data_IF_703238447183
#
_entry.id   IF_703238447183
#
_cell.length_a   1.000
_cell.length_b   1.000
_cell.length_c   1.000
_cell.angle_alpha   90.00
_cell.angle_beta   90.00
_cell.angle_gamma   90.00
#
_symmetry.space_group_name_H-M   'P 1'
#
loop_
_entity.id
_entity.type
_entity.pdbx_description
1 polymer ?
#
# COMPACT_ATOMS: atom_id res chain seq x y z
N UNK A 1 -3.20 21.49 31.91
CA UNK A 1 -4.27 21.47 31.07
C UNK A 1 -3.67 21.91 29.33
N UNK A 2 -3.99 20.96 29.03
CA UNK A 2 -3.50 20.85 27.14
C UNK A 2 -4.78 21.50 26.57
N UNK A 3 -4.49 22.54 26.03
CA UNK A 3 -5.41 23.14 25.05
C UNK A 3 -6.06 22.27 23.88
N UNK A 4 -7.53 21.89 23.64
CA UNK A 4 -8.57 21.47 22.95
C UNK A 4 -7.63 22.03 21.51
N UNK A 5 -6.46 22.61 21.14
CA UNK A 5 -6.43 23.33 19.63
C UNK A 5 -5.11 22.50 19.17
N UNK A 6 -4.09 21.38 19.96
CA UNK A 6 -3.08 20.82 19.55
C UNK A 6 -3.32 19.83 18.72
N UNK A 7 -4.50 19.01 18.71
CA UNK A 7 -4.51 18.00 18.26
C UNK A 7 -5.17 17.87 16.91
N UNK A 8 -3.92 17.37 16.18
CA UNK A 8 -5.07 17.72 14.27
C UNK A 8 -6.37 16.14 13.96
N UNK A 9 -7.25 17.01 13.48
CA UNK A 9 -8.36 16.50 12.86
C UNK A 9 -7.66 15.13 12.48
N UNK A 10 -8.62 14.31 12.92
CA UNK A 10 -7.85 12.65 12.01
C UNK A 10 -9.28 11.96 11.20
N UNK A 11 -9.21 11.56 10.10
CA UNK A 11 -10.03 10.54 9.92
C UNK A 11 -9.01 9.46 9.12
N UNK A 12 -9.50 8.11 9.50
CA UNK A 12 -9.59 6.55 9.12
C UNK A 12 -10.19 5.86 8.39
N UNK A 13 -10.23 5.54 7.13
CA UNK A 13 -11.13 4.38 6.76
C UNK A 13 -9.92 3.14 6.76
N UNK A 14 -10.55 2.26 7.62
CA UNK A 14 -9.84 0.67 7.53
C UNK A 14 -11.15 -0.15 6.97
N UNK A 15 -10.78 -1.58 7.26
CA UNK A 15 -11.47 -2.50 6.66
C UNK A 15 -12.08 -2.59 8.63
N UNK A 16 -13.13 -3.14 8.53
CA UNK A 16 -13.83 -3.52 9.83
C UNK A 16 -13.27 -5.20 10.29
N UNK A 17 -13.47 -5.34 11.70
CA UNK A 17 -12.55 -6.02 12.52
C UNK A 17 -12.60 -7.55 12.02
N UNK A 18 -11.82 -8.49 12.48
CA UNK A 18 -12.16 -9.62 11.61
C UNK A 18 -12.09 -10.28 9.90
N UNK A 19 -11.90 -9.08 8.84
CA UNK A 19 -11.93 -9.30 7.91
C UNK A 19 -10.39 -9.63 7.51
N UNK A 20 -10.02 -11.13 6.91
CA UNK A 20 -9.53 -12.02 5.96
C UNK A 20 -8.73 -10.97 4.67
N UNK A 21 -7.38 -10.45 5.10
CA UNK A 21 -6.54 -9.42 4.04
C UNK A 21 -7.42 -8.60 4.47
N UNK A 22 -7.46 -8.17 5.41
CA UNK A 22 -8.09 -6.46 5.06
C UNK A 22 -6.56 -5.64 4.53
N UNK A 23 -7.51 -4.21 3.83
CA UNK A 23 -6.49 -3.49 3.43
C UNK A 23 -6.18 -2.67 4.27
N UNK A 24 -5.45 -1.55 3.60
CA UNK A 24 -4.64 -0.91 4.48
C UNK A 24 -5.39 0.22 4.75
N UNK A 25 -5.01 1.03 5.79
CA UNK A 25 -5.98 2.12 6.13
C UNK A 25 -5.45 3.58 5.40
N UNK A 26 -6.71 4.17 4.54
CA UNK A 26 -6.34 5.35 4.47
C UNK A 26 -6.56 6.21 5.82
N UNK A 27 -5.87 6.64 5.76
CA UNK A 27 -5.32 7.91 6.84
C UNK A 27 -5.47 9.31 5.85
N UNK A 28 -5.94 10.38 6.85
CA UNK A 28 -5.90 12.06 6.79
C UNK A 28 -5.98 12.36 7.85
N UNK A 29 -5.24 13.38 8.25
CA UNK A 29 -5.03 14.18 8.74
C UNK A 29 -5.40 16.00 8.60
N UNK A 30 -5.74 16.85 9.75
CA UNK A 30 -5.81 18.36 8.85
C UNK A 30 -5.74 18.88 10.07
N UNK A 31 -4.44 19.83 10.10
CA UNK A 31 -4.32 21.25 11.12
C UNK A 31 -4.92 22.38 10.24
N UNK A 32 -4.75 23.22 11.00
CA UNK A 32 -5.48 24.44 10.87
C UNK A 32 -4.29 25.42 9.41
N UNK A 33 -3.36 24.39 8.92
CA UNK A 33 -3.00 25.37 7.76
C UNK A 33 -2.60 24.30 6.69
N UNK A 34 -2.42 22.80 7.15
CA UNK A 34 -2.26 21.63 5.92
C UNK A 34 -3.09 20.63 6.39
N UNK A 35 -3.22 20.02 5.23
CA UNK A 35 -3.99 18.85 4.90
C UNK A 35 -2.91 17.67 4.56
N UNK A 36 -2.84 16.46 4.92
CA UNK A 36 -2.09 15.22 4.84
C UNK A 36 -3.18 14.20 4.49
N UNK A 37 -2.46 13.86 3.74
CA UNK A 37 -3.14 12.03 3.36
C UNK A 37 -1.90 10.82 3.12
N UNK A 38 -2.18 10.27 4.09
CA UNK A 38 -1.02 8.76 3.97
C UNK A 38 -1.66 7.87 3.27
N UNK A 39 -1.38 7.55 1.62
CA UNK A 39 -1.30 6.12 1.34
C UNK A 39 -0.94 5.05 1.40
N UNK A 40 -1.23 3.79 1.59
CA UNK A 40 -0.80 2.68 2.03
C UNK A 40 -0.87 1.87 0.89
N UNK A 41 -1.48 1.94 -0.08
CA UNK A 41 -1.85 1.23 -1.29
C UNK A 41 -3.03 0.01 -1.19
N UNK A 42 -3.84 -0.12 -2.01
CA UNK A 42 -4.99 -0.96 -2.13
C UNK A 42 -5.64 0.21 -1.22
N UNK A 43 -5.82 1.47 -0.98
CA UNK A 43 -7.01 2.37 -0.80
C UNK A 43 -8.14 1.66 -0.98
N UNK A 44 -9.17 1.45 0.05
CA UNK A 44 -10.66 0.83 -0.37
C UNK A 44 -11.13 1.31 -1.85
N UNK A 45 -11.11 0.61 -2.82
CA UNK A 45 -11.50 0.65 -4.31
C UNK A 45 -11.59 1.83 -4.90
N UNK A 46 -10.67 2.90 -5.23
CA UNK A 46 -10.90 4.00 -5.67
C UNK A 46 -11.54 3.98 -7.03
N UNK A 47 -12.88 4.18 -7.01
CA UNK A 47 -13.42 4.27 -8.45
C UNK A 47 -13.05 5.62 -8.78
N UNK A 48 -12.65 6.51 -10.58
CA UNK A 48 -11.82 5.18 -10.93
C UNK A 48 -10.59 4.54 -10.43
N UNK A 49 -10.48 3.44 -11.27
CA UNK A 49 -8.83 3.23 -10.49
C UNK A 49 -7.72 3.70 -11.04
N UNK A 50 -6.53 4.25 -10.03
CA UNK A 50 -5.58 4.84 -10.54
C UNK A 50 -5.03 3.90 -11.51
N UNK A 51 -3.99 4.21 -12.12
CA UNK A 51 -2.79 3.59 -12.76
C UNK A 51 -1.14 3.47 -11.92
N UNK A 52 -1.62 4.14 -10.38
CA UNK A 52 -0.31 4.57 -9.36
C UNK A 52 -1.15 4.49 -7.86
N UNK A 53 -0.84 3.50 -7.30
CA UNK A 53 -1.65 3.40 -5.99
C UNK A 53 -0.09 4.22 -4.99
N UNK A 54 0.39 5.19 -5.23
CA UNK A 54 1.16 5.57 -4.03
C UNK A 54 1.18 5.12 -2.67
N UNK A 55 2.53 4.67 -2.43
CA UNK A 55 2.59 4.71 -0.93
C UNK A 55 3.38 5.72 -0.11
N UNK A 56 2.94 6.69 0.56
CA UNK A 56 3.48 8.02 0.55
C UNK A 56 2.71 8.62 1.21
N UNK A 57 3.38 10.07 1.73
CA UNK A 57 2.27 11.14 2.57
C UNK A 57 2.73 12.05 1.97
N UNK A 58 1.82 12.78 1.51
CA UNK A 58 0.95 13.91 0.50
C UNK A 58 0.43 14.88 1.25
N UNK A 59 0.85 16.34 0.84
CA UNK A 59 0.35 17.12 1.19
C UNK A 59 0.24 18.30 0.61
N UNK A 60 -1.09 18.94 1.66
CA UNK A 60 -1.27 20.73 0.65
C UNK A 60 -1.50 21.56 1.59
N UNK A 61 -1.62 22.72 1.68
CA UNK A 61 -2.00 23.54 2.34
C UNK A 61 -3.27 23.84 2.60
N UNK A 62 -4.11 23.68 3.48
CA UNK A 62 -5.72 23.21 4.32
C UNK A 62 -6.28 25.06 3.49
N UNK A 63 -6.37 25.10 2.33
CA UNK A 63 -7.08 26.41 1.73
C UNK A 63 -8.03 26.01 0.24
N UNK A 64 -9.31 26.86 0.03
CA UNK A 64 -9.94 26.63 -0.73
C UNK A 64 -10.45 25.35 -0.63
N UNK A 65 -10.92 24.58 -1.93
CA UNK A 65 -11.29 23.34 -1.67
C UNK A 65 -10.77 22.12 -0.88
N UNK A 66 -9.74 22.11 -0.62
CA UNK A 66 -9.65 20.77 -0.04
C UNK A 66 -10.12 21.40 2.19
N UNK A 67 -9.93 22.68 2.00
CA UNK A 67 -10.67 23.18 3.34
C UNK A 67 -12.36 23.21 3.37
N UNK A 68 -12.53 23.42 1.89
CA UNK A 68 -14.03 22.74 2.19
C UNK A 68 -15.04 21.41 2.32
N UNK A 69 -13.69 21.03 1.53
CA UNK A 69 -14.00 19.39 1.96
C UNK A 69 -13.92 19.09 3.23
N UNK A 70 -12.74 19.31 4.08
CA UNK A 70 -12.97 18.89 5.49
C UNK A 70 -13.50 19.41 6.26
N UNK A 71 -14.03 21.09 6.26
CA UNK A 71 -15.52 21.38 6.65
C UNK A 71 -16.67 20.62 6.50
N UNK A 72 -16.74 20.61 4.99
CA UNK A 72 -18.21 19.37 4.95
C UNK A 72 -18.49 18.24 5.95
N UNK A 73 -16.91 17.57 5.64
CA UNK A 73 -17.02 16.32 6.08
C UNK A 73 -17.44 16.11 8.04
N UNK A 74 -16.62 17.42 8.27
CA UNK A 74 -16.70 17.73 9.51
C UNK A 74 -18.22 18.29 10.11
N UNK A 75 -19.12 18.70 9.16
CA UNK A 75 -20.56 19.20 9.50
C UNK A 75 -20.77 17.76 9.07
N UNK A 76 -21.36 16.91 7.92
CA UNK A 76 -21.78 15.86 8.22
C UNK A 76 -21.75 15.08 9.32
N UNK A 77 -19.82 14.39 9.84
CA UNK A 77 -20.32 13.80 10.86
C UNK A 77 -20.80 14.25 12.35
N UNK A 78 -20.52 15.81 12.41
CA UNK A 78 -21.44 16.79 13.48
C UNK A 78 -22.85 16.60 13.34
N UNK A 79 -23.72 15.94 12.11
CA UNK A 79 -24.89 16.34 11.75
C UNK A 79 -26.52 15.48 12.54
N UNK A 80 -25.37 14.22 13.36
CA UNK A 80 -26.45 13.56 13.67
C UNK A 80 -25.59 12.48 14.91
N UNK A 81 -26.30 12.10 15.62
CA UNK A 81 -25.39 11.17 16.83
C UNK A 81 -25.38 9.90 15.72
N UNK A 82 -24.07 9.49 15.52
CA UNK A 82 -23.74 8.07 14.36
C UNK A 82 -24.14 7.00 15.38
N UNK A 83 -24.78 5.75 15.26
CA UNK A 83 -24.84 4.89 16.11
C UNK A 83 -23.87 3.46 16.37
N UNK A 84 -23.21 3.42 17.53
CA UNK A 84 -22.40 2.78 17.28
C UNK A 84 -21.89 0.88 17.08
N UNK A 85 -22.21 1.00 15.39
CA UNK A 85 -22.42 -0.29 15.21
C UNK A 85 -21.30 -0.74 14.69
N UNK A 86 -20.58 -2.06 15.30
CA UNK A 86 -19.63 -2.69 14.82
C UNK A 86 -19.12 -3.08 13.30
N UNK A 87 -18.63 -3.04 12.70
CA UNK A 87 -18.17 -4.06 11.96
C UNK A 87 -17.53 -4.70 11.49
N UNK A 88 -18.66 -5.91 11.70
CA UNK A 88 -17.73 -7.17 11.77
C UNK A 88 -17.22 -8.16 10.54
N UNK A 89 -16.15 -8.32 10.17
CA UNK A 89 -16.17 -9.54 8.94
C UNK A 89 -15.90 -8.74 7.73
N UNK A 90 -16.91 -8.08 7.85
CA UNK A 90 -17.16 -7.24 6.36
C UNK A 90 -17.23 -5.89 6.24
N UNK A 91 -16.40 -5.19 5.15
CA UNK A 91 -16.71 -3.57 5.57
C UNK A 91 -15.61 -2.26 5.58
N UNK A 92 -16.12 -1.21 5.45
CA UNK A 92 -15.34 0.16 5.85
C UNK A 92 -15.83 0.50 7.00
N UNK A 93 -15.19 1.24 7.69
CA UNK A 93 -15.13 1.81 8.91
C UNK A 93 -14.32 3.36 8.61
N UNK A 94 -15.01 4.33 8.84
CA UNK A 94 -14.62 5.61 9.15
C UNK A 94 -14.53 5.81 10.48
N UNK A 95 -12.90 5.93 11.24
CA UNK A 95 -12.96 6.16 12.35
C UNK A 95 -12.68 7.81 12.49
N UNK A 96 -13.12 8.59 13.40
CA UNK A 96 -13.29 10.12 13.37
C UNK A 96 -12.46 10.57 14.85
N UNK A 97 -11.84 11.94 14.67
CA UNK A 97 -11.33 12.62 15.88
C UNK A 97 -11.44 14.29 15.35
N UNK A 98 -12.18 14.46 15.74
CA UNK A 98 -11.97 16.67 15.50
C UNK A 98 -12.54 17.50 16.25
N UNK A 99 -12.68 18.53 16.53
CA UNK A 99 -12.85 19.75 17.00
C UNK A 99 -13.95 20.87 15.95
N UNK A 100 -14.91 20.63 16.52
CA UNK A 100 -15.75 21.72 15.73
C UNK A 100 -16.53 22.89 16.83
N UNK A 101 -17.12 23.98 16.62
CA UNK A 101 -17.68 24.72 17.34
C UNK A 101 -17.67 24.78 18.75
N UNK A 102 -16.07 24.19 19.06
CA UNK A 102 -15.84 24.21 20.51
C UNK A 102 -15.99 23.05 21.17
N UNK A 103 -16.46 21.79 20.10
CA UNK A 103 -16.65 20.42 21.08
C UNK A 103 -16.19 19.48 20.24
N UNK A 104 -15.98 18.74 20.93
CA UNK A 104 -14.59 17.16 20.04
C UNK A 104 -15.99 16.49 19.98
N UNK A 105 -15.25 15.48 19.13
CA UNK A 105 -16.43 14.88 17.76
C UNK A 105 -15.59 13.75 17.54
N UNK A 106 -15.65 12.59 18.61
CA UNK A 106 -14.72 11.67 17.92
C UNK A 106 -15.45 9.55 17.92
N UNK A 107 -15.21 9.31 17.12
CA UNK A 107 -16.25 7.91 16.91
C UNK A 107 -15.87 7.20 15.61
N UNK A 108 -16.63 5.99 15.51
CA UNK A 108 -16.79 5.23 14.59
C UNK A 108 -17.64 5.08 13.66
N UNK A 109 -18.07 5.14 12.45
CA UNK A 109 -19.06 4.72 11.49
C UNK A 109 -18.61 3.24 10.47
N UNK A 110 -19.64 2.89 10.78
CA UNK A 110 -19.58 1.46 9.43
C UNK A 110 -20.67 2.43 7.95
N UNK A 111 -19.93 2.00 7.00
CA UNK A 111 -20.01 2.47 5.72
C UNK A 111 -21.35 1.36 5.27
N UNK A 112 -21.68 0.68 5.88
CA UNK A 112 -22.67 -0.34 5.88
C UNK A 112 -24.26 -0.09 5.99
N UNK A 113 -24.50 1.00 6.99
CA UNK A 113 -24.98 1.38 7.76
C UNK A 113 -26.59 2.63 7.22
N UNK A 114 -25.91 2.91 6.22
CA UNK A 114 -26.49 4.47 5.82
C UNK A 114 -26.30 4.99 4.08
N UNK A 115 -26.74 4.17 3.03
CA UNK A 115 -25.84 4.33 1.69
C UNK A 115 -26.39 6.08 1.34
N UNK A 116 -27.26 6.61 1.58
CA UNK A 116 -27.36 8.15 1.80
C UNK A 116 -26.29 8.94 2.59
N UNK A 117 -25.88 8.70 3.59
CA UNK A 117 -25.29 9.70 4.67
C UNK A 117 -23.72 9.17 3.68
N UNK A 118 -23.71 7.94 3.08
CA UNK A 118 -21.97 7.73 2.64
C UNK A 118 -21.90 8.47 1.42
N UNK A 119 -22.74 9.12 0.67
CA UNK A 119 -22.93 10.09 -0.22
C UNK A 119 -21.71 11.39 -0.22
N UNK A 120 -22.36 12.03 1.23
CA UNK A 120 -21.60 12.87 2.10
C UNK A 120 -20.05 12.32 2.48
N UNK A 121 -19.77 11.51 2.29
CA UNK A 121 -18.40 10.88 2.33
C UNK A 121 -17.63 11.36 1.68
N UNK A 122 -18.11 10.62 0.43
CA UNK A 122 -17.24 10.26 -0.85
C UNK A 122 -16.15 11.65 -1.14
N UNK A 123 -16.66 12.95 -0.23
CA UNK A 123 -15.06 13.77 0.03
C UNK A 123 -13.89 13.10 0.01
N UNK A 124 -14.21 12.26 0.92
CA UNK A 124 -12.67 11.82 1.31
C UNK A 124 -12.41 11.32 0.19
N UNK A 125 -12.78 10.22 -0.57
CA UNK A 125 -11.86 9.95 -1.36
C UNK A 125 -11.29 10.77 -2.70
N UNK A 126 -12.11 11.85 -3.34
CA UNK A 126 -12.04 13.27 -4.38
C UNK A 126 -11.04 13.62 -3.40
N UNK A 127 -10.50 13.74 -1.97
CA UNK A 127 -9.20 14.46 -1.20
C UNK A 127 -7.97 13.66 -1.24
N UNK A 128 -8.11 12.25 -0.95
CA UNK A 128 -7.43 11.70 -1.61
C UNK A 128 -6.59 11.27 -3.04
N UNK A 129 -8.04 11.36 -3.79
CA UNK A 129 -7.60 11.54 -5.03
C UNK A 129 -6.60 12.59 -5.70
N UNK A 130 -7.11 13.90 -5.35
CA UNK A 130 -6.77 15.59 -5.91
C UNK A 130 -5.30 15.53 -4.63
N UNK A 131 -4.57 15.24 -3.62
CA UNK A 131 -3.78 14.82 -2.77
C UNK A 131 -2.86 13.97 -3.74
N UNK A 132 -3.17 12.79 -3.97
CA UNK A 132 -1.82 11.69 -4.82
C UNK A 132 -1.70 12.52 -5.83
N UNK A 133 -2.58 13.18 -6.74
CA UNK A 133 -2.27 13.61 -7.36
C UNK A 133 -1.12 15.39 -7.86
N UNK A 134 -1.77 16.19 -7.23
CA UNK A 134 -1.60 17.41 -7.01
C UNK A 134 -1.32 18.11 -5.31
N UNK A 135 -0.69 16.58 -4.60
CA UNK A 135 -0.46 16.91 -3.47
C UNK A 135 1.55 17.15 -3.55
N UNK A 136 1.89 17.95 -2.63
CA UNK A 136 3.69 17.79 -2.12
C UNK A 136 3.85 16.41 -1.52
N UNK A 137 4.45 15.29 -2.39
CA UNK A 137 4.99 14.42 -1.70
C UNK A 137 6.16 14.50 -0.70
N UNK A 138 6.13 13.96 0.89
CA UNK A 138 6.75 14.24 1.83
C UNK A 138 7.65 12.87 1.71
N UNK A 139 6.59 11.92 1.56
CA UNK A 139 7.34 10.30 1.29
C UNK A 139 6.83 9.98 0.00
N UNK A 140 7.56 9.57 -0.96
CA UNK A 140 6.74 8.69 -2.21
C UNK A 140 7.44 7.02 -2.80
N UNK A 141 7.44 5.96 -2.37
CA UNK A 141 7.86 4.76 -1.83
C UNK A 141 7.09 4.38 -3.07
N UNK A 142 8.35 3.45 -4.22
CA UNK A 142 7.47 3.04 -5.26
C UNK A 142 8.54 1.93 -5.28
N UNK A 143 7.63 0.51 -5.16
CA UNK A 143 8.83 -0.59 -5.35
C UNK A 143 8.48 -0.98 -6.97
N UNK A 144 9.26 -1.59 -7.74
CA UNK A 144 9.27 -2.40 -9.21
C UNK A 144 10.43 -2.88 -9.03
N UNK A 145 10.25 -3.81 -10.28
CA UNK A 145 11.26 -5.38 -10.22
C UNK A 145 11.67 -5.33 -12.12
N UNK A 146 12.50 -6.08 -11.70
CA UNK A 146 13.04 -6.55 -14.02
C UNK A 146 13.33 -8.03 -13.09
N UNK A 147 12.90 -9.08 -14.05
CA UNK A 147 13.52 -9.99 -14.02
C UNK A 147 14.29 -10.53 -15.37
N UNK A 148 15.57 -11.46 -15.01
CA UNK A 148 16.14 -12.16 -16.27
C UNK A 148 16.22 -13.17 -15.73
N UNK A 149 16.52 -14.55 -16.74
CA UNK A 149 17.28 -15.74 -16.43
C UNK A 149 18.79 -15.95 -16.64
N UNK A 150 19.38 -16.56 -15.68
CA UNK A 150 20.41 -17.13 -16.11
C UNK A 150 20.23 -19.12 -15.89
N UNK A 151 21.69 -19.90 -16.18
CA UNK A 151 21.41 -21.28 -16.32
C UNK A 151 20.48 -21.82 -15.49
N UNK A 152 21.02 -21.38 -14.57
CA UNK A 152 20.05 -21.99 -12.90
C UNK A 152 19.34 -21.06 -11.97
N UNK A 153 19.10 -19.96 -12.37
CA UNK A 153 18.57 -19.13 -11.31
C UNK A 153 17.54 -18.27 -12.47
N UNK A 154 15.87 -18.09 -11.83
CA UNK A 154 15.27 -17.09 -11.99
C UNK A 154 15.71 -15.78 -11.32
N UNK A 155 16.46 -14.68 -12.07
CA UNK A 155 17.35 -13.66 -11.12
C UNK A 155 16.05 -12.57 -11.17
N UNK A 156 15.80 -12.06 -10.03
CA UNK A 156 14.23 -10.85 -9.39
C UNK A 156 15.00 -9.88 -9.26
N UNK A 157 15.31 -9.12 -9.36
CA UNK A 157 15.69 -7.73 -8.80
C UNK A 157 14.45 -6.78 -8.61
N UNK A 158 14.38 -6.78 -7.24
CA UNK A 158 13.69 -5.81 -6.58
C UNK A 158 14.35 -4.33 -6.39
N UNK A 159 13.47 -3.04 -6.57
CA UNK A 159 13.91 -2.03 -6.24
C UNK A 159 12.91 -1.27 -5.69
N UNK A 160 13.19 -0.69 -4.60
CA UNK A 160 12.67 0.46 -4.02
C UNK A 160 13.03 1.94 -4.45
N UNK A 161 12.25 2.45 -5.15
CA UNK A 161 12.71 4.35 -5.02
C UNK A 161 11.90 5.20 -4.09
N UNK A 162 12.52 6.73 -3.42
CA UNK A 162 11.84 7.06 -2.73
C UNK A 162 12.01 8.59 -3.14
N UNK A 163 10.68 9.18 -4.23
CA UNK A 163 10.75 10.27 -4.56
C UNK A 163 10.01 11.68 -3.89
N UNK A 164 9.78 11.19 -2.31
CA UNK A 164 10.07 12.00 -1.29
C UNK A 164 10.73 12.98 -0.73
N UNK A 165 10.82 13.69 0.69
CA UNK A 165 11.85 14.23 0.63
C UNK A 165 12.34 13.83 2.50
N UNK A 166 11.68 12.35 2.82
CA UNK A 166 12.07 11.44 4.18
C UNK A 166 12.44 10.30 3.81
N UNK A 167 13.50 9.94 4.44
CA UNK A 167 13.74 8.55 4.34
C UNK A 167 13.02 7.56 4.80
N UNK A 168 13.17 6.40 4.21
CA UNK A 168 11.82 5.33 3.93
C UNK A 168 12.67 4.36 4.72
N UNK A 169 11.71 3.39 6.04
CA UNK A 169 12.48 2.25 6.28
C UNK A 169 10.83 1.30 5.76
N UNK A 170 11.85 0.25 5.70
CA UNK A 170 11.13 -1.28 5.43
C UNK A 170 11.08 -2.37 5.72
N UNK A 171 10.12 -3.66 6.25
CA UNK A 171 10.74 -4.62 6.66
C UNK A 171 11.69 -5.11 5.70
N UNK A 172 12.97 -5.98 6.00
CA UNK A 172 13.37 -6.59 5.00
C UNK A 172 13.30 -8.11 5.00
N UNK A 173 13.69 -8.79 3.62
CA UNK A 173 13.38 -10.35 3.25
C UNK A 173 13.50 -11.65 4.69
N UNK A 174 14.15 -10.83 5.68
CA UNK A 174 14.10 -11.73 6.83
C UNK A 174 12.94 -12.01 7.73
N UNK A 175 12.08 -11.01 7.41
CA UNK A 175 10.37 -10.70 7.68
C UNK A 175 9.44 -11.24 6.65
N UNK A 176 9.27 -11.73 5.20
CA UNK A 176 8.87 -11.87 4.44
C UNK A 176 8.22 -13.54 4.15
N UNK A 177 7.54 -13.52 4.04
CA UNK A 177 6.91 -15.17 4.22
C UNK A 177 7.16 -15.91 3.12
N UNK A 178 6.98 -16.78 2.63
CA UNK A 178 6.97 -17.69 1.69
C UNK A 178 6.04 -18.55 1.02
N UNK A 179 5.05 -18.15 2.32
CA UNK A 179 3.68 -18.99 2.23
C UNK A 179 2.74 -18.45 1.50
N UNK A 180 2.41 -18.77 0.12
CA UNK A 180 1.54 -18.49 -1.06
C UNK A 180 -0.20 -18.41 -0.32
N UNK A 181 -0.31 -19.47 0.67
CA UNK A 181 -1.65 -19.27 0.90
C UNK A 181 -2.19 -18.57 1.82
N UNK A 182 -1.13 -17.23 2.66
CA UNK A 182 -1.58 -16.99 3.78
C UNK A 182 -1.33 -15.37 2.91
N UNK A 183 -2.40 -14.39 2.15
CA UNK A 183 -2.50 -12.80 1.71
C UNK A 183 -2.05 -11.89 3.40
N UNK A 184 -2.16 -12.48 4.37
CA UNK A 184 -2.41 -11.50 5.60
C UNK A 184 -0.42 -11.19 5.89
N UNK A 185 0.46 -12.29 5.25
CA UNK A 185 1.70 -11.99 5.73
C UNK A 185 2.35 -10.81 5.20
N UNK A 186 4.12 -10.67 5.28
CA UNK A 186 4.72 -9.82 4.69
C UNK A 186 5.12 -10.44 3.47
N UNK A 187 5.00 -10.12 2.35
CA UNK A 187 5.79 -10.91 1.23
C UNK A 187 5.58 -9.72 0.21
N UNK A 188 7.03 -10.18 -0.78
CA UNK A 188 7.16 -9.66 -2.01
C UNK A 188 6.70 -11.15 -3.23
N UNK A 189 5.91 -10.71 -3.89
CA UNK A 189 5.61 -11.63 -4.79
C UNK A 189 5.57 -11.11 -6.32
N UNK A 190 6.20 -12.59 -7.14
CA UNK A 190 6.13 -12.09 -8.21
C UNK A 190 5.54 -13.62 -9.45
N UNK A 191 4.72 -13.14 -10.62
CA UNK A 191 4.31 -14.01 -11.16
C UNK A 191 4.60 -13.98 -12.42
N UNK A 192 4.71 -15.42 -13.08
CA UNK A 192 5.11 -15.08 -14.86
C UNK A 192 4.60 -15.66 -15.18
N UNK A 193 4.22 -15.71 -16.38
CA UNK A 193 3.42 -16.40 -17.56
C UNK A 193 3.47 -16.65 -18.82
N UNK A 194 3.71 -17.58 -19.76
CA UNK A 194 3.74 -17.59 -21.27
C UNK A 194 3.44 -18.79 -21.65
N UNK A 195 2.37 -18.63 -22.74
CA UNK A 195 1.43 -19.83 -23.41
C UNK A 195 1.11 -21.15 -22.15
N UNK A 196 1.33 -21.95 -21.91
CA UNK A 196 1.57 -23.61 -21.27
C UNK A 196 1.95 -23.28 -19.33
N UNK A 197 2.72 -21.94 -19.45
CA UNK A 197 3.28 -22.21 -18.38
C UNK A 197 3.00 -20.88 -17.35
N UNK A 198 2.40 -20.69 -16.22
CA UNK A 198 2.09 -20.34 -14.80
C UNK A 198 2.69 -20.31 -13.82
N UNK A 199 3.05 -19.84 -13.21
CA UNK A 199 4.12 -19.81 -11.82
C UNK A 199 3.87 -18.42 -10.61
N UNK A 200 4.00 -18.79 -9.94
CA UNK A 200 4.31 -17.29 -8.70
C UNK A 200 5.28 -18.36 -8.20
N UNK A 201 6.20 -17.22 -7.02
CA UNK A 201 7.68 -17.10 -6.44
C UNK A 201 7.51 -15.88 -5.06
N UNK A 202 7.23 -16.59 -3.64
CA UNK A 202 7.62 -15.37 -2.61
C UNK A 202 8.86 -14.96 -2.61
N UNK A 203 9.26 -13.67 -3.01
CA UNK A 203 11.45 -14.01 -2.59
C UNK A 203 11.15 -13.47 -1.42
N UNK A 204 12.52 -14.42 -0.63
CA UNK A 204 12.81 -14.45 1.29
C UNK A 204 13.96 -14.49 1.12
N UNK A 205 14.51 -14.12 2.47
CA UNK A 205 16.23 -14.42 2.78
C UNK A 205 17.03 -15.05 2.18
N UNK A 206 16.24 -16.52 1.81
CA UNK A 206 17.03 -17.80 1.12
C UNK A 206 17.29 -17.35 -0.22
N UNK A 207 16.67 -16.38 -0.97
CA UNK A 207 16.89 -16.11 -2.32
C UNK A 207 17.69 -14.94 -2.50
N UNK A 208 18.35 -14.06 -1.20
CA UNK A 208 19.06 -12.80 -1.63
C UNK A 208 20.32 -13.48 -2.27
N UNK A 209 20.96 -12.73 -3.37
CA UNK A 209 22.10 -12.75 -3.52
C UNK A 209 23.22 -11.72 -2.75
N UNK A 210 24.71 -12.51 -2.24
CA UNK A 210 25.37 -12.04 -1.76
C UNK A 210 25.58 -10.68 -1.57
N UNK A 211 25.36 -9.85 -2.86
CA UNK A 211 25.31 -8.73 -2.75
C UNK A 211 24.50 -7.92 -2.24
N UNK A 212 23.15 -8.62 -1.75
CA UNK A 212 22.05 -7.89 -0.88
C UNK A 212 21.96 -8.18 0.21
N UNK A 213 22.67 -8.59 0.76
CA UNK A 213 22.53 -10.04 2.15
C UNK A 213 22.42 -8.84 3.32
N UNK A 214 23.07 -7.62 2.80
CA UNK A 214 22.49 -5.98 3.71
C UNK A 214 21.03 -5.63 3.87
N UNK A 215 20.37 -5.83 3.04
CA UNK A 215 18.71 -5.30 2.86
C UNK A 215 18.27 -6.36 4.20
N UNK A 216 18.86 -7.27 4.40
CA UNK A 216 17.97 -9.06 4.68
C UNK A 216 17.34 -8.21 5.84
N UNK A 217 17.50 -7.61 7.29
CA UNK A 217 16.75 -7.21 8.14
C UNK A 217 15.64 -5.50 7.50
N UNK A 218 16.20 -5.20 7.02
CA UNK A 218 15.58 -3.34 7.05
C UNK A 218 16.15 -2.76 5.06
N UNK A 219 15.41 -2.50 4.87
CA UNK A 219 15.46 -1.45 3.62
C UNK A 219 15.24 -0.05 3.90
N UNK A 220 16.68 0.66 4.02
CA UNK A 220 16.29 2.30 4.16
C UNK A 220 16.54 2.81 3.44
N UNK A 221 15.24 3.67 1.99
CA UNK A 221 15.25 4.01 1.24
C UNK A 221 15.33 5.83 1.43
N UNK A 222 16.13 6.79 1.29
CA UNK A 222 16.90 7.97 1.28
C UNK A 222 16.29 8.65 0.13
N UNK A 223 15.76 9.54 0.50
CA UNK A 223 15.04 10.57 -0.80
C UNK A 223 16.20 11.01 -2.08
N UNK A 224 15.67 10.81 -3.33
CA UNK A 224 16.16 10.33 -4.39
C UNK A 224 16.64 9.29 -4.91
N UNK A 225 17.06 8.58 -3.57
CA UNK A 225 17.73 7.32 -4.22
C UNK A 225 16.73 5.90 -4.50
N UNK A 226 17.80 4.97 -5.29
CA UNK A 226 16.75 3.47 -4.94
C UNK A 226 17.99 2.16 -4.68
N UNK A 227 17.05 1.80 -3.92
CA UNK A 227 17.72 0.36 -3.00
C UNK A 227 17.79 -0.80 -3.99
N UNK A 228 18.24 -1.49 -4.52
CA UNK A 228 18.46 -2.31 -5.26
C UNK A 228 18.53 -3.90 -4.52
N UNK A 229 17.64 -5.01 -4.74
CA UNK A 229 17.99 -6.31 -4.15
C UNK A 229 17.72 -7.29 -5.26
N UNK A 230 18.39 -8.18 -5.42
CA UNK A 230 18.55 -9.17 -6.45
C UNK A 230 18.47 -10.54 -5.36
N UNK A 231 17.96 -11.31 -5.96
CA UNK A 231 16.94 -12.30 -5.47
C UNK A 231 17.57 -13.44 -6.85
N UNK A 232 17.75 -14.52 -6.36
CA UNK A 232 18.81 -15.58 -7.24
C UNK A 232 17.51 -16.98 -6.94
N UNK A 233 16.56 -17.08 -7.79
CA UNK A 233 15.52 -18.00 -7.50
C UNK A 233 15.79 -19.34 -8.25
N UNK A 234 15.89 -20.43 -7.40
CA UNK A 234 16.46 -21.67 -8.71
C UNK A 234 15.00 -21.77 -8.96
N UNK A 235 15.01 -22.56 -10.12
CA UNK A 235 14.04 -22.64 -11.10
C UNK A 235 13.04 -23.80 -10.61
N UNK A 236 13.46 -25.04 -9.84
CA UNK A 236 13.13 -25.66 -8.99
C UNK A 236 12.18 -25.38 -7.63
N UNK A 237 12.20 -23.87 -7.20
CA UNK A 237 11.52 -23.29 -5.87
C UNK A 237 10.32 -22.64 -6.58
N UNK A 238 10.03 -22.63 -8.03
CA UNK A 238 9.19 -21.69 -8.54
C UNK A 238 7.92 -23.00 -8.17
N UNK A 239 6.90 -21.86 -8.00
CA UNK A 239 5.24 -22.91 -7.71
C UNK A 239 4.55 -22.41 -8.99
N UNK A 240 4.12 -23.13 -9.67
CA UNK A 240 3.48 -23.61 -10.86
C UNK A 240 1.81 -23.67 -10.68
N UNK A 241 1.14 -22.94 -11.37
CA UNK A 241 -0.45 -23.16 -10.83
C UNK A 241 -0.93 -24.34 -11.42
N UNK A 242 -1.83 -24.92 -10.70
CA UNK A 242 -2.62 -25.70 -10.75
C UNK A 242 -3.10 -25.76 -12.30
N UNK A 243 -3.74 -25.13 -13.01
CA UNK A 243 -3.79 -24.80 -14.62
C UNK A 243 -3.07 -24.78 -15.49
N UNK A 244 -1.73 -24.62 -14.91
CA UNK A 244 -0.34 -24.48 -15.70
C UNK A 244 -0.31 -26.18 -16.30
N UNK A 245 0.16 -26.28 -17.80
CA UNK A 245 0.43 -27.58 -18.44
C UNK A 245 1.69 -27.62 -18.16
N UNK A 246 2.65 -27.28 -18.04
CA UNK A 246 4.10 -27.66 -17.97
C UNK A 246 4.23 -26.69 -16.71
N UNK A 247 5.39 -27.70 -16.20
CA UNK A 247 6.10 -27.46 -14.69
C UNK A 247 7.40 -26.94 -14.58
N UNK A 248 8.01 -26.76 -15.35
CA UNK A 248 9.33 -26.08 -15.17
C UNK A 248 9.17 -24.93 -16.24
N UNK A 249 10.29 -23.89 -16.52
CA UNK A 249 10.56 -23.10 -16.88
C UNK A 249 11.24 -23.29 -18.82
N UNK A 250 10.44 -22.90 -19.79
CA UNK A 250 10.81 -22.96 -20.91
C UNK A 250 11.31 -21.60 -21.36
N UNK A 251 12.22 -21.53 -22.68
CA UNK A 251 12.60 -20.75 -23.81
C UNK A 251 11.51 -19.98 -23.97
N UNK A 252 11.65 -18.83 -23.42
CA UNK A 252 10.33 -18.16 -24.46
C UNK A 252 10.24 -16.31 -23.67
N UNK A 253 9.17 -16.12 -24.34
CA UNK A 253 9.07 -14.67 -23.55
C UNK A 253 7.45 -15.26 -22.75
N UNK A 254 7.98 -13.77 -21.75
CA UNK A 254 6.78 -13.95 -20.39
C UNK A 254 6.33 -12.76 -19.82
N UNK A 255 5.03 -12.47 -19.73
CA UNK A 255 4.87 -11.70 -19.05
C UNK A 255 4.70 -11.64 -17.35
N UNK A 256 5.69 -10.66 -16.75
CA UNK A 256 5.71 -10.98 -15.77
C UNK A 256 4.45 -9.71 -14.94
N UNK A 257 4.13 -10.06 -13.57
CA UNK A 257 3.32 -9.43 -13.08
C UNK A 257 4.09 -9.31 -11.27
N UNK A 258 4.51 -8.35 -10.07
CA UNK A 258 4.50 -7.90 -9.41
C UNK A 258 3.71 -7.25 -8.22
N UNK A 259 4.22 -7.73 -6.93
CA UNK A 259 2.89 -7.09 -5.98
C UNK A 259 3.67 -7.20 -4.72
N UNK A 260 3.57 -6.27 -3.66
CA UNK A 260 4.02 -6.36 -2.31
C UNK A 260 3.21 -5.69 -1.26
N UNK A 261 3.42 -6.38 0.03
CA UNK A 261 2.49 -6.44 1.10
C UNK A 261 3.42 -6.62 2.02
N UNK A 262 3.92 -5.18 2.64
CA UNK A 262 5.09 -5.09 3.31
C UNK A 262 5.15 -3.87 4.64
N UNK A 263 5.60 -3.95 5.63
CA UNK A 263 5.26 -3.47 6.42
C UNK A 263 6.77 -1.79 6.57
N UNK A 264 5.89 -0.46 6.99
CA UNK A 264 7.07 0.86 7.02
C UNK A 264 6.92 0.52 8.16
N UNK A 265 8.40 0.84 8.20
CA UNK A 265 9.02 0.47 10.07
C UNK A 265 9.11 2.26 10.22
N UNK A 266 9.48 3.16 9.34
CA UNK A 266 9.70 4.75 9.48
C UNK A 266 9.41 5.25 8.52
N UNK A 267 8.88 6.55 8.26
CA UNK A 267 8.61 7.46 9.69
C UNK A 267 7.60 7.16 10.61
N UNK A 268 7.59 7.24 11.96
CA UNK A 268 6.80 6.78 13.22
C UNK A 268 5.30 6.84 12.53
N UNK A 269 4.82 8.09 12.11
CA UNK A 269 3.56 8.44 11.34
C UNK A 269 3.30 7.72 9.99
N UNK A 270 4.07 6.63 9.33
CA UNK A 270 3.78 6.21 8.51
C UNK A 270 3.52 4.50 8.94
N UNK A 271 4.13 4.31 10.01
CA UNK A 271 4.03 3.03 10.63
C UNK A 271 2.97 1.90 10.11
N UNK A 272 3.18 0.88 10.03
CA UNK A 272 2.86 -0.29 9.71
C UNK A 272 2.64 -1.05 7.94
N UNK A 273 1.63 -1.46 7.58
CA UNK A 273 1.22 -2.07 6.26
C UNK A 273 0.86 -1.25 5.03
N UNK A 274 1.94 -1.60 3.94
CA UNK A 274 1.07 -0.89 2.53
C UNK A 274 1.39 -2.36 2.11
N UNK A 275 0.43 -2.31 0.77
CA UNK A 275 0.05 -2.92 -0.38
C UNK A 275 0.49 -2.24 -1.96
N UNK A 276 1.26 -2.88 -2.66
CA UNK A 276 1.20 -1.94 -3.87
C UNK A 276 1.40 -3.13 -5.18
N UNK A 277 0.39 -3.14 -6.07
CA UNK A 277 1.03 -4.08 -7.38
C UNK A 277 2.44 -3.21 -7.95
N UNK A 278 3.63 -3.79 -8.17
CA UNK A 278 4.12 -3.38 -9.36
C UNK A 278 4.08 -3.17 -10.80
N UNK A 279 4.91 -2.41 -11.65
CA UNK A 279 4.07 -2.44 -12.62
C UNK A 279 4.17 -3.88 -13.68
N UNK A 280 3.60 -4.06 -14.52
CA UNK A 280 3.64 -5.17 -15.48
C UNK A 280 5.02 -5.16 -16.29
N UNK A 281 5.52 -6.23 -16.61
CA UNK A 281 6.53 -6.55 -17.51
C UNK A 281 6.14 -7.48 -18.59
N UNK A 282 5.69 -6.71 -20.16
CA UNK A 282 5.88 -7.54 -20.73
C UNK A 282 6.60 -7.85 -21.66
N UNK A 283 6.70 -9.05 -22.29
CA UNK A 283 8.08 -9.78 -23.77
C UNK A 283 9.25 -9.97 -23.02
N UNK A 284 9.37 -10.72 -22.09
CA UNK A 284 10.45 -10.25 -20.73
C UNK A 284 11.17 -11.87 -21.34
N UNK A 285 11.85 -11.65 -22.66
CA UNK A 285 12.70 -12.89 -23.00
C UNK A 285 13.73 -14.02 -21.69
N UNK A 286 13.35 -14.97 -21.50
CA UNK A 286 13.67 -15.94 -20.98
C UNK A 286 14.92 -16.75 -21.70
N UNK A 287 15.98 -17.18 -21.49
CA UNK A 287 16.71 -18.27 -21.87
C UNK A 287 16.29 -19.51 -21.38
N UNK A 288 15.60 -20.21 -21.85
CA UNK A 288 15.57 -21.74 -21.31
C UNK A 288 16.77 -22.10 -21.20
N UNK A 289 16.48 -23.67 -20.17
CA UNK A 289 17.78 -24.65 -20.01
C UNK A 289 17.56 -25.54 -21.05
#
# INVERSE_FOLDING_TARGET
MALAQDRPDYFEIRSGLGQTNPSPSMVFTADGQKVSYFSRGRDIDPMPPSSYFGIGKYTASLTGTYRQHVDLLKATLSSRTIPQIRAINRGSVLVYSFDKDGHHYEGEYNYQFDGQFNRNLLVLYDLAHDLLAHGTPEINLHPTFSVRSTTEHLVIDVTFSNDGKHDVTVDGPDHWSPDLESPDLQYVQIGGRSGDVRFRVRLVSKYLSDTSRHYRREIVVKPGQSEKLEFLVPSADLTYAEDSPMRRLEAGNYAFVGKVNLDILRPEEMDGRFFTPMDRLDNVTLSGK
#
